data_IF_097562341999
#
_entry.id   IF_097562341999
#
_cell.length_a   1.000
_cell.length_b   1.000
_cell.length_c   1.000
_cell.angle_alpha   90.00
_cell.angle_beta   90.00
_cell.angle_gamma   90.00
#
_symmetry.space_group_name_H-M   'P 1'
#
loop_
_entity.id
_entity.type
_entity.pdbx_description
1 polymer ?
#
# COMPACT_ATOMS: atom_id res chain seq x y z
N UNK A 1 -44.89 -3.29 55.47
CA UNK A 1 -44.72 -3.43 54.43
C UNK A 1 -43.58 -2.66 53.73
N UNK A 2 -42.43 -3.31 53.76
CA UNK A 2 -40.90 -2.99 52.48
C UNK A 2 -40.63 -4.50 52.49
N UNK A 3 -40.97 -5.00 51.10
CA UNK A 3 -40.21 -6.34 50.16
C UNK A 3 -39.78 -5.07 48.96
N UNK A 4 -38.11 -5.30 48.83
CA UNK A 4 -38.72 -4.66 47.42
C UNK A 4 -36.38 -4.85 46.54
N UNK A 5 -36.91 -5.74 45.98
CA UNK A 5 -35.74 -6.27 44.88
C UNK A 5 -34.34 -6.57 45.31
N UNK A 6 -33.98 -7.65 45.29
CA UNK A 6 -32.38 -7.90 45.29
C UNK A 6 -32.46 -9.49 44.16
N UNK A 7 -33.35 -9.00 42.93
CA UNK A 7 -33.56 -9.98 41.84
C UNK A 7 -32.79 -9.61 40.82
N UNK A 8 -32.56 -8.64 40.56
CA UNK A 8 -31.78 -8.43 39.00
C UNK A 8 -30.71 -8.44 38.11
N UNK A 9 -29.78 -8.61 39.04
CA UNK A 9 -28.18 -8.24 39.10
C UNK A 9 -28.22 -9.96 38.60
N UNK A 10 -28.72 -11.07 39.22
CA UNK A 10 -28.40 -12.85 38.94
C UNK A 10 -28.98 -12.48 37.59
N UNK A 11 -30.35 -12.55 37.39
CA UNK A 11 -30.87 -12.44 36.07
C UNK A 11 -30.11 -11.98 34.95
N UNK A 12 -29.83 -10.98 35.14
CA UNK A 12 -28.66 -10.00 33.91
C UNK A 12 -27.60 -10.99 33.48
N UNK A 13 -27.12 -11.89 34.83
CA UNK A 13 -25.92 -12.43 34.52
C UNK A 13 -26.26 -14.05 34.17
N UNK A 14 -27.34 -14.62 34.08
CA UNK A 14 -27.95 -15.66 34.08
C UNK A 14 -28.12 -15.69 32.55
N UNK A 15 -28.95 -14.49 32.32
CA UNK A 15 -29.11 -14.35 30.85
C UNK A 15 -28.27 -13.67 29.83
N UNK A 16 -27.33 -12.93 30.40
CA UNK A 16 -25.88 -12.64 29.47
C UNK A 16 -25.13 -14.19 29.14
N UNK A 17 -24.88 -14.93 30.59
CA UNK A 17 -23.94 -16.21 30.51
C UNK A 17 -24.92 -17.41 30.00
N UNK A 18 -26.33 -17.38 29.42
CA UNK A 18 -27.36 -18.00 28.53
C UNK A 18 -27.11 -17.47 27.42
N UNK A 19 -26.90 -16.42 26.72
CA UNK A 19 -27.67 -15.76 25.27
C UNK A 19 -25.43 -16.10 24.96
N UNK A 20 -24.73 -16.09 25.66
CA UNK A 20 -23.12 -16.00 25.50
C UNK A 20 -22.59 -17.66 25.14
N UNK A 21 -24.02 -18.68 25.57
CA UNK A 21 -23.79 -19.88 25.25
C UNK A 21 -24.28 -20.53 24.05
N UNK A 22 -25.71 -20.06 23.35
CA UNK A 22 -26.48 -19.87 22.34
C UNK A 22 -25.31 -19.57 20.96
N UNK A 23 -24.48 -18.71 21.13
CA UNK A 23 -23.72 -17.81 20.56
C UNK A 23 -22.44 -19.11 20.11
N UNK A 24 -22.40 -19.64 21.06
CA UNK A 24 -20.68 -20.47 20.70
C UNK A 24 -21.01 -21.82 19.45
N UNK A 25 -20.05 -22.37 18.62
CA UNK A 25 -20.57 -23.34 17.86
C UNK A 25 -20.53 -24.59 18.76
N UNK A 26 -21.46 -25.36 18.38
CA UNK A 26 -21.38 -27.13 19.46
C UNK A 26 -20.42 -27.62 18.73
N UNK A 27 -19.94 -28.83 19.41
CA UNK A 27 -19.08 -29.79 19.05
C UNK A 27 -18.83 -30.22 17.41
N UNK A 28 -20.21 -30.63 17.51
CA UNK A 28 -20.49 -31.42 16.20
C UNK A 28 -20.91 -30.36 14.88
N UNK A 29 -20.87 -29.06 14.96
CA UNK A 29 -20.85 -28.06 14.03
C UNK A 29 -19.67 -27.37 13.78
N UNK A 30 -19.00 -27.97 14.73
CA UNK A 30 -17.25 -27.65 14.71
C UNK A 30 -16.67 -28.38 13.98
N UNK A 31 -16.71 -29.59 14.24
CA UNK A 31 -16.45 -31.00 13.52
C UNK A 31 -16.90 -30.88 11.74
N UNK A 32 -17.76 -30.58 11.73
CA UNK A 32 -18.59 -30.79 9.99
C UNK A 32 -17.91 -29.18 9.71
N UNK A 33 -17.81 -27.88 10.03
CA UNK A 33 -17.56 -27.22 9.57
C UNK A 33 -15.47 -27.51 9.37
N UNK A 34 -14.83 -28.10 10.03
CA UNK A 34 -13.46 -28.23 9.89
C UNK A 34 -13.25 -29.53 8.50
N UNK A 35 -14.17 -30.46 8.77
CA UNK A 35 -13.88 -31.28 7.95
C UNK A 35 -14.48 -30.80 6.00
N UNK A 36 -15.77 -29.98 6.55
CA UNK A 36 -16.15 -29.55 5.11
C UNK A 36 -15.49 -28.65 4.30
N UNK A 37 -14.90 -27.45 5.13
CA UNK A 37 -13.74 -26.45 4.84
C UNK A 37 -12.47 -26.99 4.71
N UNK A 38 -11.87 -27.96 5.10
CA UNK A 38 -10.55 -28.39 5.00
C UNK A 38 -10.73 -29.27 3.28
N UNK A 39 -11.72 -30.08 3.38
CA UNK A 39 -11.78 -30.58 2.03
C UNK A 39 -12.38 -29.99 0.86
N UNK A 40 -13.31 -29.11 0.59
CA UNK A 40 -13.15 -27.89 0.21
C UNK A 40 -11.94 -27.22 -0.44
N UNK A 41 -11.43 -27.00 0.56
CA UNK A 41 -9.71 -25.79 0.65
C UNK A 41 -9.09 -26.91 -0.53
N UNK A 42 -8.15 -27.96 0.12
CA UNK A 42 -7.71 -29.04 -0.91
C UNK A 42 -7.75 -28.99 -2.54
N UNK A 43 -9.27 -29.18 -2.50
CA UNK A 43 -9.71 -28.85 -4.39
C UNK A 43 -9.69 -27.87 -5.13
N UNK A 44 -9.60 -26.48 -4.26
CA UNK A 44 -10.16 -25.33 -4.32
C UNK A 44 -9.43 -24.01 -4.21
N UNK A 45 -8.24 -24.61 -3.42
CA UNK A 45 -7.49 -23.48 -3.12
C UNK A 45 -6.47 -22.88 -4.60
N UNK A 46 -6.83 -21.78 -4.61
CA UNK A 46 -5.80 -21.12 -5.62
C UNK A 46 -4.19 -21.10 -5.15
N UNK A 47 -3.91 -21.55 -6.50
CA UNK A 47 -2.24 -21.79 -6.47
C UNK A 47 -1.64 -19.83 -6.98
N UNK A 48 -0.71 -19.57 -5.32
CA UNK A 48 -0.10 -18.70 -5.24
C UNK A 48 1.02 -19.07 -4.96
N UNK A 49 2.23 -17.92 -5.23
CA UNK A 49 3.23 -18.26 -4.92
C UNK A 49 3.77 -18.36 -3.25
N UNK A 50 3.26 -17.81 -2.53
CA UNK A 50 3.62 -17.87 -1.22
C UNK A 50 3.04 -18.98 -0.45
N UNK A 51 2.48 -19.73 -1.14
CA UNK A 51 1.03 -21.16 -0.92
C UNK A 51 2.08 -22.32 -1.81
N UNK A 52 3.39 -22.20 -2.24
CA UNK A 52 3.70 -23.02 -3.16
C UNK A 52 4.79 -23.50 -1.53
N UNK A 53 5.18 -25.03 -1.81
CA UNK A 53 5.54 -25.79 -0.89
C UNK A 53 7.31 -25.24 -1.10
N UNK A 54 7.69 -25.10 0.51
CA UNK A 54 8.89 -25.02 1.14
C UNK A 54 9.26 -25.38 2.16
N UNK A 55 10.45 -26.41 2.18
CA UNK A 55 10.86 -27.52 2.81
C UNK A 55 11.42 -26.93 4.26
N UNK A 56 11.86 -26.27 3.47
CA UNK A 56 13.28 -25.10 5.00
C UNK A 56 11.94 -23.84 5.64
N UNK A 57 11.51 -25.14 6.88
CA UNK A 57 10.96 -24.05 7.52
C UNK A 57 10.82 -22.44 7.94
N UNK A 58 11.88 -22.27 7.82
CA UNK A 58 12.55 -20.50 7.78
C UNK A 58 12.43 -19.76 6.51
N UNK A 59 12.52 -20.38 5.37
CA UNK A 59 11.93 -19.76 4.41
C UNK A 59 10.82 -19.89 4.24
N UNK A 60 9.71 -20.75 4.38
CA UNK A 60 7.93 -21.05 4.35
C UNK A 60 7.91 -19.65 5.57
N UNK A 61 8.08 -19.48 6.94
CA UNK A 61 7.81 -18.55 7.94
C UNK A 61 8.20 -16.84 7.05
N UNK A 62 9.54 -17.01 6.42
CA UNK A 62 9.93 -15.70 5.68
C UNK A 62 9.05 -15.35 4.37
N UNK A 63 8.72 -16.48 3.85
CA UNK A 63 7.64 -16.36 2.61
C UNK A 63 6.50 -15.82 3.00
N UNK A 64 5.62 -16.57 3.71
CA UNK A 64 4.42 -15.92 4.63
C UNK A 64 4.37 -15.12 4.91
N UNK A 65 5.60 -14.65 5.97
CA UNK A 65 5.54 -13.25 6.29
C UNK A 65 5.42 -12.13 5.50
N UNK A 66 6.31 -12.45 4.50
CA UNK A 66 6.27 -10.98 3.55
C UNK A 66 5.38 -10.87 2.49
N UNK A 67 4.69 -11.94 2.30
CA UNK A 67 3.43 -11.77 1.88
C UNK A 67 2.00 -11.38 2.43
N UNK A 68 1.79 -11.96 3.75
CA UNK A 68 0.93 -11.12 4.81
C UNK A 68 1.45 -9.77 4.79
N UNK A 69 2.49 -9.21 5.02
CA UNK A 69 2.53 -8.13 5.42
C UNK A 69 1.91 -7.06 3.67
N UNK A 70 2.39 -7.67 2.24
CA UNK A 70 2.31 -7.54 1.17
C UNK A 70 0.52 -7.42 0.84
N UNK A 71 -0.08 -8.74 1.48
CA UNK A 71 -1.60 -8.43 1.57
C UNK A 71 -2.54 -7.36 2.05
N UNK A 72 -1.94 -7.04 3.14
CA UNK A 72 -2.46 -5.56 3.86
C UNK A 72 -2.97 -4.40 3.10
N UNK A 73 -4.49 -4.71 3.06
CA UNK A 73 -5.12 -3.81 2.33
C UNK A 73 -4.53 -3.86 0.74
N UNK A 74 -3.96 -4.55 -0.06
CA UNK A 74 -3.79 -5.13 -1.22
C UNK A 74 -4.15 -6.29 -2.09
N UNK A 75 -4.61 -6.21 -3.00
CA UNK A 75 -4.88 -7.52 -3.80
C UNK A 75 -4.29 -8.16 -4.24
N UNK A 76 -4.52 -9.52 -3.97
CA UNK A 76 -4.15 -10.72 -4.35
C UNK A 76 -3.07 -10.80 -5.70
N UNK A 77 -3.63 -10.50 -6.69
CA UNK A 77 -3.24 -10.35 -8.49
C UNK A 77 -2.32 -8.98 -8.39
N UNK A 78 -2.24 -7.85 -8.13
CA UNK A 78 -1.36 -7.10 -7.49
C UNK A 78 0.03 -7.49 -7.00
N UNK A 79 -0.07 -8.42 -5.73
CA UNK A 79 1.25 -8.38 -5.05
C UNK A 79 1.49 -9.90 -5.93
N UNK A 80 0.63 -10.65 -6.92
CA UNK A 80 1.95 -11.47 -6.99
C UNK A 80 3.22 -11.41 -7.64
N UNK A 81 3.22 -10.00 -8.65
CA UNK A 81 4.37 -9.73 -9.11
C UNK A 81 5.59 -9.22 -7.98
N UNK A 82 5.05 -8.80 -6.76
CA UNK A 82 6.05 -7.70 -5.96
C UNK A 82 6.66 -9.17 -4.98
N UNK A 83 5.53 -9.85 -4.59
CA UNK A 83 6.32 -10.83 -4.15
C UNK A 83 7.45 -11.97 -5.00
N UNK A 84 6.88 -12.09 -6.40
CA UNK A 84 8.23 -12.56 -6.79
C UNK A 84 9.32 -12.04 -6.86
N UNK A 85 9.70 -10.60 -7.61
CA UNK A 85 10.45 -9.91 -7.07
C UNK A 85 11.29 -9.87 -6.05
N UNK A 86 10.47 -9.72 -4.94
CA UNK A 86 11.14 -9.28 -3.40
C UNK A 86 11.83 -10.74 -3.10
N UNK A 87 11.01 -11.93 -3.26
CA UNK A 87 11.71 -13.23 -2.66
C UNK A 87 13.36 -13.62 -4.25
N UNK A 88 12.96 -13.44 -5.03
CA UNK A 88 13.81 -13.17 -5.99
C UNK A 88 15.06 -12.50 -5.40
N UNK A 89 15.13 -11.20 -5.08
CA UNK A 89 16.13 -10.50 -4.72
C UNK A 89 16.65 -10.60 -3.21
N UNK A 90 15.63 -10.82 -2.14
CA UNK A 90 16.17 -11.59 -1.13
C UNK A 90 15.17 -12.70 -0.74
N UNK A 91 15.87 -13.79 -1.00
CA UNK A 91 15.47 -15.36 -0.69
C UNK A 91 15.14 -15.50 0.40
N UNK A 92 16.17 -15.04 1.85
CA UNK A 92 16.21 -15.74 3.23
C UNK A 92 16.10 -14.18 3.61
N UNK A 93 15.52 -14.22 5.08
CA UNK A 93 15.44 -13.24 6.11
C UNK A 93 16.87 -12.68 6.40
N UNK A 94 18.42 -13.36 6.08
CA UNK A 94 19.30 -12.71 6.29
C UNK A 94 19.74 -11.55 4.79
N UNK A 95 19.48 -12.22 3.66
CA UNK A 95 19.27 -11.39 3.11
C UNK A 95 18.92 -9.74 3.27
N UNK A 96 16.91 -9.87 3.12
CA UNK A 96 16.70 -8.80 3.45
C UNK A 96 17.31 -8.19 4.71
N UNK A 97 17.84 -8.59 5.88
CA UNK A 97 18.29 -7.86 7.25
C UNK A 97 19.85 -6.89 6.33
N UNK A 98 20.16 -7.29 5.72
CA UNK A 98 21.65 -6.79 4.94
C UNK A 98 20.93 -5.88 4.20
N UNK A 99 19.15 -5.46 3.14
CA UNK A 99 19.35 -4.49 2.69
C UNK A 99 19.06 -2.59 3.34
N UNK A 100 19.48 -2.07 2.57
CA UNK A 100 19.12 -0.64 2.55
C UNK A 100 17.40 -0.38 2.59
N UNK A 101 17.58 0.74 3.45
CA UNK A 101 15.99 0.81 3.36
C UNK A 101 15.80 1.46 1.97
N UNK A 102 16.16 2.32 1.30
CA UNK A 102 16.25 2.79 -0.07
C UNK A 102 16.07 1.63 -1.41
N UNK A 103 17.09 0.95 -0.84
CA UNK A 103 16.64 -0.65 -1.65
C UNK A 103 15.02 -1.21 -1.47
N UNK A 104 14.63 -1.22 -0.25
CA UNK A 104 13.60 -1.72 0.25
C UNK A 104 12.41 -1.14 -0.10
N UNK A 105 12.70 0.50 -0.12
CA UNK A 105 11.31 1.30 -0.74
C UNK A 105 11.25 0.87 -2.44
N UNK A 106 12.07 0.92 -2.99
CA UNK A 106 12.46 0.40 -4.37
C UNK A 106 11.59 -0.91 -5.04
N UNK A 107 12.16 -1.54 -4.07
CA UNK A 107 11.13 -2.82 -4.39
C UNK A 107 9.70 -2.68 -4.10
N UNK A 108 9.35 -1.79 -2.81
CA UNK A 108 8.08 -1.38 -2.31
C UNK A 108 7.22 -1.08 -3.60
N UNK A 109 7.83 0.34 -3.98
CA UNK A 109 7.83 1.26 -4.98
C UNK A 109 5.88 0.93 -6.16
N UNK A 110 5.06 1.59 -5.69
CA UNK A 110 3.75 1.14 -5.90
C UNK A 110 2.62 0.22 -4.99
N UNK A 111 3.23 -0.31 -3.93
CA UNK A 111 2.61 -1.06 -3.43
C UNK A 111 1.64 -0.05 -2.07
N UNK A 112 2.32 0.86 -2.14
CA UNK A 112 1.81 1.21 -1.11
C UNK A 112 1.78 0.99 0.23
N UNK A 113 1.40 1.90 1.75
CA UNK A 113 1.62 1.39 2.56
C UNK A 113 3.47 1.17 3.12
N UNK A 114 4.05 2.40 3.08
CA UNK A 114 6.09 2.00 2.54
C UNK A 114 6.05 1.43 4.23
N UNK A 115 5.53 2.08 5.46
CA UNK A 115 5.92 1.94 6.84
C UNK A 115 5.64 0.34 6.94
N UNK A 116 4.81 -0.90 6.32
CA UNK A 116 5.42 -2.00 5.74
C UNK A 116 6.55 -2.44 5.27
N UNK A 117 6.40 -2.00 4.31
CA UNK A 117 8.60 -2.64 4.24
C UNK A 117 9.54 -1.75 4.95
N UNK A 118 9.62 -0.80 5.58
CA UNK A 118 10.09 -0.35 6.53
C UNK A 118 9.67 -1.56 7.85
N UNK A 119 9.01 -1.85 8.51
CA UNK A 119 8.47 -2.51 9.68
C UNK A 119 9.49 -4.34 8.70
N UNK A 120 9.48 -4.43 7.55
CA UNK A 120 9.70 -6.00 7.32
C UNK A 120 11.52 -5.80 7.62
N UNK A 121 12.14 -4.81 7.13
CA UNK A 121 13.52 -4.60 7.31
C UNK A 121 13.96 -4.52 8.60
N UNK A 122 13.17 -3.66 9.42
CA UNK A 122 13.55 -3.61 10.95
C UNK A 122 13.48 -4.50 11.78
N UNK A 123 12.26 -5.64 11.46
CA UNK A 123 11.86 -7.09 11.93
C UNK A 123 12.91 -8.09 11.62
N UNK A 124 13.39 -7.83 10.22
CA UNK A 124 14.55 -9.08 9.71
C UNK A 124 15.86 -8.73 10.84
N UNK A 125 16.22 -7.52 10.48
CA UNK A 125 17.08 -7.30 11.28
C UNK A 125 17.13 -7.41 12.46
N UNK A 126 16.29 -7.36 13.66
CA UNK A 126 15.59 -7.79 15.03
C UNK A 126 15.86 -9.63 15.21
N UNK A 127 15.81 -9.83 14.14
CA UNK A 127 15.71 -11.49 14.31
C UNK A 127 17.13 -12.04 14.08
N UNK A 128 17.23 -11.61 13.09
CA UNK A 128 18.70 -12.01 12.54
C UNK A 128 19.61 -11.78 13.89
N UNK A 129 19.87 -10.28 14.67
CA UNK A 129 20.27 -9.76 15.41
C UNK A 129 20.19 -11.27 16.97
N UNK A 130 18.87 -11.62 17.02
CA UNK A 130 18.89 -12.81 18.17
C UNK A 130 19.01 -14.10 17.54
N UNK A 131 20.14 -14.22 16.40
CA UNK A 131 20.35 -15.46 15.86
C UNK A 131 20.05 -15.84 14.58
N UNK A 132 18.76 -15.66 14.65
CA UNK A 132 18.23 -15.45 12.90
C UNK A 132 17.35 -16.49 12.79
N UNK A 133 16.76 -17.10 13.98
CA UNK A 133 15.97 -18.07 13.96
C UNK A 133 14.00 -17.13 14.03
N UNK A 134 13.33 -17.42 12.99
CA UNK A 134 12.08 -17.25 13.60
C UNK A 134 11.04 -17.56 14.59
N UNK A 135 11.23 -16.55 15.48
CA UNK A 135 10.06 -16.81 16.69
C UNK A 135 9.44 -18.12 16.05
N UNK A 136 8.79 -18.64 17.11
CA UNK A 136 7.58 -19.71 16.71
C UNK A 136 6.19 -19.75 17.05
N UNK A 137 6.22 -18.82 17.98
CA UNK A 137 4.86 -18.72 18.72
C UNK A 137 4.16 -17.09 18.63
N UNK A 138 2.90 -17.08 18.62
CA UNK A 138 2.16 -15.57 18.61
C UNK A 138 2.53 -14.31 19.40
N UNK A 139 3.09 -15.09 20.64
CA UNK A 139 3.50 -13.96 21.74
C UNK A 139 4.94 -13.92 21.47
N UNK A 140 5.83 -14.38 21.01
CA UNK A 140 6.86 -14.27 20.32
C UNK A 140 7.05 -13.42 19.31
N UNK A 141 6.18 -13.46 18.63
CA UNK A 141 6.29 -12.64 17.05
C UNK A 141 5.67 -11.73 16.79
N UNK A 142 4.78 -11.77 18.20
CA UNK A 142 4.31 -10.23 18.06
C UNK A 142 5.21 -9.02 18.68
N UNK A 143 6.21 -9.65 19.57
CA UNK A 143 7.60 -8.89 19.89
C UNK A 143 8.06 -7.77 18.61
N UNK A 144 8.21 -8.59 17.39
CA UNK A 144 8.65 -8.00 15.90
C UNK A 144 8.60 -6.83 15.76
N UNK A 145 8.94 -6.11 15.38
CA UNK A 145 8.26 -4.19 14.70
C UNK A 145 7.73 -4.69 13.48
N UNK A 146 6.31 -4.25 13.78
CA UNK A 146 4.94 -4.48 12.48
C UNK A 146 4.60 -5.88 12.49
N UNK A 147 5.00 -6.74 13.12
CA UNK A 147 4.05 -8.27 13.05
C UNK A 147 2.50 -7.39 14.36
N UNK A 148 1.94 -7.68 13.73
CA UNK A 148 0.21 -7.60 14.89
C UNK A 148 -0.02 -9.13 15.44
N UNK A 149 -1.33 -8.95 15.34
CA UNK A 149 -1.87 -10.15 15.84
C UNK A 149 -2.53 -11.01 14.74
N UNK A 150 -3.38 -10.24 13.75
CA UNK A 150 -3.40 -11.45 12.59
C UNK A 150 -2.05 -11.68 11.87
N UNK A 151 -0.99 -10.98 12.05
CA UNK A 151 0.16 -11.49 10.98
C UNK A 151 1.16 -12.67 11.85
N UNK A 152 0.91 -12.40 13.40
CA UNK A 152 1.60 -13.37 14.32
C UNK A 152 0.47 -14.58 14.12
N UNK A 153 -0.59 -14.49 14.17
CA UNK A 153 -1.51 -16.09 13.77
C UNK A 153 -1.41 -16.26 12.69
N UNK A 154 -1.33 -15.76 11.59
CA UNK A 154 -0.49 -16.41 10.44
C UNK A 154 0.28 -17.24 10.27
N UNK A 155 1.69 -16.21 10.43
CA UNK A 155 2.77 -16.87 10.06
C UNK A 155 2.87 -18.03 11.10
N UNK A 156 2.45 -18.51 12.76
CA UNK A 156 2.13 -18.82 13.74
C UNK A 156 1.53 -20.14 13.32
N UNK A 157 0.35 -20.32 12.48
CA UNK A 157 -0.22 -20.94 12.34
C UNK A 157 0.07 -22.04 10.94
N UNK A 158 0.43 -21.10 10.09
CA UNK A 158 0.92 -21.83 8.59
C UNK A 158 2.25 -22.47 7.96
N UNK A 159 3.07 -21.54 9.23
CA UNK A 159 4.61 -22.41 9.18
C UNK A 159 4.77 -23.09 10.63
N UNK A 160 4.35 -22.46 11.54
CA UNK A 160 4.75 -23.27 12.64
C UNK A 160 3.51 -24.18 13.22
N UNK A 161 2.71 -24.36 12.94
CA UNK A 161 1.39 -25.32 13.05
C UNK A 161 1.02 -24.89 14.55
N UNK A 162 1.30 -23.75 15.27
CA UNK A 162 0.10 -23.33 16.13
C UNK A 162 -1.29 -23.04 15.87
N UNK A 163 -2.00 -23.48 16.74
CA UNK A 163 -3.24 -23.82 17.12
C UNK A 163 -3.75 -22.57 17.82
N UNK A 164 -3.56 -21.37 16.74
CA UNK A 164 -4.06 -20.33 16.99
C UNK A 164 -4.99 -19.69 15.48
N UNK A 165 -5.96 -18.87 15.94
CA UNK A 165 -6.91 -18.49 15.05
C UNK A 165 -6.61 -17.15 14.22
N UNK A 166 -7.02 -16.68 12.82
CA UNK A 166 -6.73 -15.92 12.25
C UNK A 166 -7.50 -15.19 11.25
N UNK A 167 -7.97 -13.52 12.10
CA UNK A 167 -9.08 -13.08 11.68
C UNK A 167 -8.64 -11.89 10.81
N UNK A 168 -8.85 -11.77 9.46
CA UNK A 168 -9.20 -10.55 8.49
C UNK A 168 -10.69 -10.57 8.68
N UNK A 169 -10.50 -9.16 7.51
CA UNK A 169 -12.10 -8.62 7.11
C UNK A 169 -13.04 -9.83 6.19
N UNK A 170 -11.99 -11.21 5.81
CA UNK A 170 -12.77 -11.90 5.35
C UNK A 170 -13.26 -13.23 6.39
N UNK A 171 -12.62 -13.33 7.38
CA UNK A 171 -13.05 -14.38 8.30
C UNK A 171 -13.66 -13.62 8.92
N UNK A 172 -13.93 -11.77 9.24
CA UNK A 172 -15.18 -11.33 9.84
C UNK A 172 -16.56 -11.90 9.23
N UNK A 173 -16.39 -11.48 7.70
CA UNK A 173 -17.71 -11.63 7.42
C UNK A 173 -17.80 -12.81 7.20
N UNK A 174 -16.83 -14.44 7.16
CA UNK A 174 -17.63 -15.32 7.14
C UNK A 174 -18.50 -15.96 8.30
N UNK A 175 -17.57 -15.99 9.66
CA UNK A 175 -17.81 -15.72 11.16
C UNK A 175 -19.51 -14.69 11.23
N UNK A 176 -19.40 -13.84 11.15
CA UNK A 176 -20.71 -12.94 11.18
C UNK A 176 -21.60 -13.63 10.48
N UNK A 177 -22.04 -14.18 9.34
CA UNK A 177 -22.70 -14.68 8.44
C UNK A 177 -23.13 -16.31 9.17
N UNK A 178 -22.02 -16.89 9.97
CA UNK A 178 -22.33 -17.95 10.27
C UNK A 178 -23.11 -17.92 11.35
N UNK A 179 -23.22 -17.01 12.09
CA UNK A 179 -23.65 -16.58 13.47
C UNK A 179 -24.35 -15.67 13.33
N UNK A 180 -24.64 -15.02 12.10
CA UNK A 180 -26.09 -14.16 12.24
C UNK A 180 -25.39 -12.56 13.06
N UNK A 181 -24.30 -12.42 13.20
CA UNK A 181 -23.53 -11.33 13.93
C UNK A 181 -23.93 -10.13 13.03
N UNK A 182 -24.81 -9.02 13.29
CA UNK A 182 -24.84 -8.03 12.56
C UNK A 182 -24.49 -6.38 12.94
N UNK A 183 -23.49 -6.85 14.18
CA UNK A 183 -22.47 -5.83 14.87
C UNK A 183 -21.92 -4.84 14.20
N UNK A 184 -21.41 -4.00 14.42
CA UNK A 184 -20.30 -3.12 13.60
C UNK A 184 -19.14 -3.99 13.91
N UNK A 185 -18.17 -4.31 12.86
CA UNK A 185 -16.94 -5.06 12.79
C UNK A 185 -15.84 -4.53 13.45
N UNK A 186 -16.14 -2.80 13.80
CA UNK A 186 -14.66 -2.35 14.41
C UNK A 186 -14.71 -1.87 15.64
N UNK A 187 -16.10 -2.41 16.33
CA UNK A 187 -16.33 -2.22 17.70
C UNK A 187 -15.33 -3.24 18.43
N UNK A 188 -14.61 -2.83 19.53
CA UNK A 188 -13.89 -3.69 20.49
C UNK A 188 -14.38 -4.68 20.55
N UNK A 189 -15.68 -5.00 21.74
CA UNK A 189 -16.25 -6.07 21.68
C UNK A 189 -17.12 -6.84 20.79
N UNK A 190 -17.12 -6.65 19.56
CA UNK A 190 -17.61 -7.15 18.56
C UNK A 190 -16.06 -7.87 17.91
N UNK A 191 -15.29 -7.37 17.75
CA UNK A 191 -13.58 -7.63 17.27
C UNK A 191 -13.50 -9.15 18.29
N UNK A 192 -13.58 -9.03 19.43
CA UNK A 192 -12.84 -9.57 20.34
C UNK A 192 -13.77 -10.89 20.05
N UNK A 193 -14.89 -10.64 20.20
CA UNK A 193 -16.13 -11.96 19.70
C UNK A 193 -15.63 -12.93 18.47
N UNK A 194 -15.61 -11.74 17.33
CA UNK A 194 -14.83 -13.01 16.26
C UNK A 194 -13.36 -13.60 16.40
N UNK A 195 -12.60 -13.39 17.47
CA UNK A 195 -11.71 -13.85 17.55
C UNK A 195 -12.01 -15.33 18.37
N UNK A 196 -12.66 -15.05 19.53
CA UNK A 196 -13.28 -16.20 20.24
C UNK A 196 -13.60 -17.12 19.10
N UNK A 197 -14.79 -16.71 18.47
CA UNK A 197 -15.40 -17.92 17.71
C UNK A 197 -14.38 -18.19 16.63
N UNK A 198 -13.47 -17.47 15.63
CA UNK A 198 -12.18 -18.31 15.09
C UNK A 198 -11.88 -19.00 15.78
N UNK A 199 -11.57 -19.39 17.52
CA UNK A 199 -10.14 -19.57 18.12
C UNK A 199 -10.83 -21.08 18.35
N UNK A 200 -12.39 -21.38 18.16
CA UNK A 200 -13.41 -22.56 18.73
C UNK A 200 -12.72 -23.20 17.26
N UNK A 201 -13.15 -22.83 16.18
CA UNK A 201 -12.94 -23.71 14.88
C UNK A 201 -12.12 -23.86 14.44
N UNK A 202 -10.38 -23.47 14.94
CA UNK A 202 -9.32 -23.82 14.80
C UNK A 202 -9.14 -25.36 14.16
N UNK A 203 -8.40 -25.80 13.76
CA UNK A 203 -8.65 -27.21 13.19
C UNK A 203 -6.90 -27.73 13.87
N UNK A 204 -7.06 -28.56 14.93
CA UNK A 204 -6.32 -28.76 15.61
C UNK A 204 -4.57 -29.36 15.12
N UNK A 205 -4.42 -30.09 14.33
CA UNK A 205 -4.09 -31.10 13.34
C UNK A 205 -3.05 -29.88 11.86
N UNK A 206 -4.15 -29.54 11.64
CA UNK A 206 -3.49 -28.31 10.13
C UNK A 206 -4.29 -26.78 10.16
N UNK A 207 -4.01 -26.08 11.41
CA UNK A 207 -4.00 -25.00 11.88
C UNK A 207 -4.00 -23.66 10.69
N UNK A 208 -3.01 -24.04 10.01
CA UNK A 208 -2.51 -23.15 8.88
C UNK A 208 -3.57 -23.07 7.77
N UNK A 209 -3.67 -24.67 7.20
CA UNK A 209 -4.58 -24.95 6.22
C UNK A 209 -6.35 -24.48 6.08
N UNK A 210 -6.66 -24.29 7.70
CA UNK A 210 -7.94 -24.53 7.91
C UNK A 210 -7.98 -22.25 7.90
N UNK A 211 -7.26 -21.76 9.01
CA UNK A 211 -6.67 -20.67 8.72
C UNK A 211 -7.32 -20.04 7.63
N UNK A 212 -6.20 -20.73 6.45
CA UNK A 212 -5.97 -20.12 5.08
C UNK A 212 -7.68 -20.73 4.11
N UNK A 213 -8.38 -22.07 4.75
CA UNK A 213 -9.59 -21.80 3.78
C UNK A 213 -10.48 -21.30 4.43
N UNK A 214 -10.34 -20.62 5.18
CA UNK A 214 -11.55 -19.69 5.91
C UNK A 214 -11.43 -18.33 5.36
N UNK A 215 -10.20 -17.68 4.91
CA UNK A 215 -9.80 -16.68 4.43
C UNK A 215 -10.10 -16.76 2.80
N UNK A 216 -9.88 -17.58 2.29
CA UNK A 216 -9.96 -18.15 0.75
C UNK A 216 -11.51 -18.72 0.88
N UNK A 217 -12.22 -19.08 1.65
CA UNK A 217 -13.90 -19.42 1.56
C UNK A 217 -14.32 -17.72 1.68
N UNK A 218 -14.36 -16.81 2.79
CA UNK A 218 -14.52 -15.36 2.24
C UNK A 218 -14.08 -14.65 0.80
N UNK A 219 -12.28 -14.45 0.30
CA UNK A 219 -12.55 -14.12 -0.77
C UNK A 219 -13.14 -14.43 -2.24
N UNK A 220 -13.42 -15.70 -2.14
CA UNK A 220 -13.93 -16.68 -3.37
C UNK A 220 -15.10 -17.08 -3.68
N UNK A 221 -15.53 -17.25 -2.52
CA UNK A 221 -17.52 -17.79 -2.15
C UNK A 221 -18.18 -16.82 -1.21
N UNK A 222 -17.68 -16.37 -0.14
CA UNK A 222 -18.70 -15.97 0.62
C UNK A 222 -18.03 -14.31 0.59
N UNK A 223 -18.28 -13.69 -0.67
CA UNK A 223 -17.92 -12.52 -0.59
C UNK A 223 -18.72 -11.15 -0.87
N UNK A 224 -18.14 -9.64 -0.62
CA UNK A 224 -19.38 -8.75 -0.02
C UNK A 224 -20.58 -8.37 -0.68
N UNK A 225 -20.50 -8.78 -1.89
CA UNK A 225 -22.08 -8.12 -2.45
C UNK A 225 -22.62 -9.29 -3.32
N UNK A 226 -22.06 -10.52 -3.53
CA UNK A 226 -23.00 -11.54 -4.21
C UNK A 226 -22.48 -12.77 -4.09
N UNK A 227 -22.69 -13.24 -2.58
CA UNK A 227 -21.56 -14.49 -2.30
C UNK A 227 -22.90 -15.77 -2.92
N UNK A 228 -21.71 -16.92 -3.32
CA UNK A 228 -22.46 -18.42 -3.68
C UNK A 228 -22.43 -18.88 -3.00
N UNK A 229 -23.67 -18.85 -1.98
CA UNK A 229 -24.13 -19.67 -1.19
C UNK A 229 -24.39 -21.12 -1.79
N UNK A 230 -25.18 -21.22 -2.82
CA UNK A 230 -25.22 -22.72 -2.99
C UNK A 230 -23.94 -23.37 -3.46
N UNK A 231 -22.80 -23.26 -3.80
CA UNK A 231 -21.56 -23.70 -3.76
C UNK A 231 -21.10 -23.58 -2.31
N UNK A 232 -21.61 -23.25 -1.25
CA UNK A 232 -20.62 -22.52 0.28
C UNK A 232 -20.26 -24.09 0.64
N UNK A 233 -19.35 -24.23 0.86
CA UNK A 233 -18.80 -25.64 1.44
C UNK A 233 -19.82 -26.57 3.37
N UNK A 234 -19.85 -24.88 3.96
CA UNK A 234 -20.61 -24.67 4.92
C UNK A 234 -21.91 -23.82 5.08
N UNK A 235 -22.48 -23.97 3.97
CA UNK A 235 -23.87 -23.40 4.09
C UNK A 235 -24.74 -23.82 4.94
N UNK A 236 -24.73 -24.91 5.32
CA UNK A 236 -25.84 -25.85 6.43
C UNK A 236 -25.56 -25.36 7.76
N UNK A 237 -24.35 -24.78 8.23
CA UNK A 237 -24.12 -24.56 9.06
C UNK A 237 -24.72 -22.78 9.10
N UNK A 238 -25.20 -22.08 8.04
CA UNK A 238 -24.89 -20.75 8.19
C UNK A 238 -26.31 -20.13 8.10
N UNK A 239 -26.42 -19.43 9.56
CA UNK A 239 -27.21 -18.58 10.58
C UNK A 239 -27.93 -17.52 9.13
N UNK A 240 -27.28 -16.64 8.71
CA UNK A 240 -27.59 -16.17 8.17
C UNK A 240 -28.65 -16.44 6.52
N UNK A 241 -27.92 -17.86 6.06
CA UNK A 241 -28.30 -18.33 5.10
C UNK A 241 -29.53 -18.72 5.61
N UNK A 242 -30.16 -19.53 6.50
CA UNK A 242 -31.22 -20.00 7.12
C UNK A 242 -32.60 -18.95 7.35
N UNK A 243 -31.60 -17.56 8.07
CA UNK A 243 -32.96 -16.27 7.86
C UNK A 243 -33.33 -16.16 6.32
N UNK A 244 -32.28 -15.63 6.14
CA UNK A 244 -32.51 -15.16 4.46
C UNK A 244 -33.82 -16.25 3.62
N UNK A 245 -33.80 -17.80 4.22
CA UNK A 245 -34.05 -18.76 3.13
C UNK A 245 -35.79 -18.54 3.94
N UNK A 246 -36.10 -17.74 5.15
CA UNK A 246 -37.12 -18.11 6.00
C UNK A 246 -38.10 -16.63 5.77
N UNK A 247 -37.13 -15.96 5.60
CA UNK A 247 -37.79 -14.36 5.32
C UNK A 247 -36.83 -13.86 4.06
N UNK A 248 -37.70 -13.30 3.09
CA UNK A 248 -36.94 -12.52 1.77
C UNK A 248 -36.36 -11.59 1.78
N UNK A 249 -37.10 -10.51 3.27
CA UNK A 249 -36.69 -8.85 3.50
C UNK A 249 -35.06 -9.22 4.13
N UNK A 250 -34.39 -10.19 4.71
CA UNK A 250 -33.41 -10.37 5.46
C UNK A 250 -32.39 -10.46 4.56
N UNK A 251 -31.46 -10.42 4.02
CA UNK A 251 -30.43 -10.84 3.17
C UNK A 251 -29.08 -11.44 4.08
N UNK A 252 -28.34 -11.98 3.19
CA UNK A 252 -27.10 -13.10 3.96
C UNK A 252 -25.98 -11.50 4.26
N UNK A 253 -25.89 -10.88 3.03
CA UNK A 253 -25.09 -9.54 2.68
C UNK A 253 -25.64 -8.03 3.77
N UNK A 254 -26.39 -8.49 4.53
CA UNK A 254 -26.99 -7.34 5.90
C UNK A 254 -26.07 -8.08 7.31
N UNK A 255 -25.04 -9.25 7.26
CA UNK A 255 -24.47 -9.65 8.08
C UNK A 255 -22.95 -9.60 7.65
N UNK A 256 -21.93 -8.62 7.98
CA UNK A 256 -21.83 -7.92 8.98
C UNK A 256 -22.41 -6.62 8.72
N UNK A 257 -23.24 -5.86 9.27
CA UNK A 257 -23.66 -4.31 8.88
C UNK A 257 -22.11 -3.41 8.82
N UNK A 258 -22.45 -2.65 7.18
CA UNK A 258 -21.45 -1.68 6.95
C UNK A 258 -21.17 -0.39 8.02
N UNK A 259 -19.80 -0.68 8.42
CA UNK A 259 -19.51 0.52 8.97
C UNK A 259 -19.49 1.76 8.35
N UNK A 260 -19.71 2.93 9.13
CA UNK A 260 -19.56 4.73 8.56
C UNK A 260 -18.42 4.49 7.76
N UNK A 261 -18.21 5.49 6.80
CA UNK A 261 -16.97 5.29 6.20
C UNK A 261 -16.72 6.98 6.80
N UNK A 262 -15.97 7.24 7.10
CA UNK A 262 -15.01 8.53 7.79
C UNK A 262 -14.77 9.16 6.48
N UNK A 263 -15.39 11.03 6.35
CA UNK A 263 -15.63 11.47 5.26
C UNK A 263 -13.54 11.96 5.54
N UNK A 264 -13.11 12.22 3.74
CA UNK A 264 -11.56 11.97 4.38
C UNK A 264 -11.50 13.73 3.64
N UNK A 265 -9.70 13.80 4.84
CA UNK A 265 -9.36 15.62 4.18
C UNK A 265 -9.30 16.28 3.19
N UNK A 266 -9.46 17.11 3.15
CA UNK A 266 -9.25 17.76 1.56
C UNK A 266 -8.21 18.59 2.01
N UNK A 267 -6.55 18.41 0.82
CA UNK A 267 -5.36 18.73 1.01
C UNK A 267 -4.94 19.29 -0.61
N UNK A 268 -4.33 20.28 -0.57
CA UNK A 268 -3.17 20.53 -1.54
C UNK A 268 -2.02 21.04 -1.88
N UNK A 269 -1.43 20.89 -2.67
CA UNK A 269 0.22 20.51 -3.05
C UNK A 269 0.53 21.27 -4.21
N UNK A 270 1.35 22.49 -4.00
CA UNK A 270 2.23 23.17 -5.42
C UNK A 270 3.52 21.92 -5.13
N UNK A 271 3.80 21.24 -6.94
CA UNK A 271 5.14 20.71 -6.99
C UNK A 271 6.02 21.13 -7.93
N UNK A 272 6.61 21.48 -7.72
CA UNK A 272 7.93 21.67 -8.52
C UNK A 272 8.71 20.57 -9.09
N UNK A 273 8.52 20.51 -10.40
CA UNK A 273 9.55 19.47 -11.27
C UNK A 273 10.52 20.16 -11.89
N UNK A 274 11.54 20.19 -10.60
CA UNK A 274 13.17 21.58 -10.80
C UNK A 274 14.05 20.25 -11.81
N UNK A 275 14.24 20.92 -13.30
CA UNK A 275 15.22 20.34 -13.91
C UNK A 275 16.11 21.21 -14.52
N UNK A 276 17.13 20.83 -14.11
CA UNK A 276 18.92 21.43 -14.01
C UNK A 276 19.45 21.04 -15.33
N UNK A 277 19.54 22.23 -16.62
CA UNK A 277 20.36 21.58 -17.97
C UNK A 277 21.80 21.86 -17.61
N UNK A 278 22.75 20.96 -18.09
CA UNK A 278 24.25 21.73 -17.78
C UNK A 278 24.84 22.16 -18.79
N UNK A 279 25.97 23.07 -18.78
CA UNK A 279 26.53 23.94 -19.22
C UNK A 279 26.68 23.66 -20.95
N UNK A 280 26.76 22.66 -21.28
CA UNK A 280 27.60 22.39 -22.39
C UNK A 280 26.35 21.72 -23.63
N UNK A 281 24.94 22.01 -23.40
CA UNK A 281 23.71 21.54 -24.60
C UNK A 281 22.51 22.81 -24.37
N UNK A 282 23.10 23.91 -25.00
CA UNK A 282 22.56 25.01 -25.63
C UNK A 282 21.59 25.03 -26.20
N UNK A 283 21.21 23.71 -26.99
CA UNK A 283 20.48 23.31 -28.02
C UNK A 283 18.99 23.37 -27.57
N UNK A 284 18.30 24.58 -28.38
CA UNK A 284 16.61 24.68 -27.55
C UNK A 284 15.70 23.43 -27.66
N UNK A 285 16.54 22.24 -28.48
CA UNK A 285 15.64 21.03 -29.43
C UNK A 285 15.50 19.83 -28.27
N UNK A 286 16.81 19.49 -27.86
CA UNK A 286 16.72 18.31 -26.63
C UNK A 286 17.74 18.16 -25.47
N UNK A 287 17.70 18.94 -23.88
CA UNK A 287 18.73 18.67 -23.59
C UNK A 287 18.82 17.67 -23.73
N UNK A 288 19.93 17.12 -23.77
CA UNK A 288 20.50 15.74 -23.61
C UNK A 288 20.95 14.90 -22.37
N UNK A 289 21.60 16.16 -21.71
CA UNK A 289 22.36 15.77 -20.54
C UNK A 289 21.59 16.93 -19.03
N UNK A 290 20.44 16.15 -18.57
CA UNK A 290 19.57 17.42 -17.96
C UNK A 290 19.64 16.52 -16.56
N UNK A 291 19.19 17.03 -15.43
CA UNK A 291 19.19 16.30 -14.02
C UNK A 291 17.78 16.69 -14.01
N UNK A 292 16.97 15.93 -12.97
CA UNK A 292 16.39 16.32 -12.12
C UNK A 292 16.51 16.46 -10.42
N UNK A 293 16.10 16.98 -9.71
CA UNK A 293 16.21 17.72 -8.15
C UNK A 293 14.78 16.83 -7.93
N UNK A 294 15.65 16.04 -7.21
CA UNK A 294 14.49 14.61 -5.74
C UNK A 294 14.66 15.13 -4.49
N UNK A 295 13.93 15.75 -3.73
CA UNK A 295 13.94 15.41 -2.34
C UNK A 295 13.79 14.53 -1.48
N UNK A 296 14.04 13.75 -0.23
CA UNK A 296 13.50 12.82 0.88
C UNK A 296 12.43 13.30 1.62
N UNK A 297 11.55 13.04 1.51
CA UNK A 297 10.78 13.33 2.94
C UNK A 297 11.05 13.08 3.97
N UNK A 298 10.95 13.62 5.13
CA UNK A 298 10.84 13.35 6.44
C UNK A 298 10.94 11.62 7.09
N UNK A 299 11.55 11.22 8.02
CA UNK A 299 11.34 9.63 7.96
C UNK A 299 9.99 9.71 9.05
N UNK A 300 9.11 10.37 9.22
CA UNK A 300 7.72 10.37 9.88
C UNK A 300 6.58 10.77 8.98
N UNK A 301 5.41 10.31 9.36
CA UNK A 301 4.24 10.93 8.47
C UNK A 301 4.57 10.38 7.10
N UNK A 302 3.41 11.11 6.37
CA UNK A 302 2.70 10.69 5.23
C UNK A 302 4.02 10.31 3.66
N UNK A 303 3.73 9.36 3.53
CA UNK A 303 5.10 8.75 2.46
C UNK A 303 6.67 8.83 2.88
N UNK A 304 6.78 8.50 3.92
CA UNK A 304 8.14 8.93 4.99
C UNK A 304 8.97 8.57 4.34
N UNK A 305 10.62 9.34 4.11
CA UNK A 305 11.54 8.59 3.94
C UNK A 305 11.34 8.00 2.28
N UNK A 306 10.56 9.11 1.58
CA UNK A 306 10.22 8.45 0.15
C UNK A 306 11.11 9.95 -0.58
N UNK A 307 11.39 9.38 -1.97
CA UNK A 307 11.77 10.40 -3.13
C UNK A 307 10.60 11.14 -3.21
N UNK A 308 10.43 12.55 -3.87
CA UNK A 308 9.54 13.11 -4.59
C UNK A 308 9.85 14.57 -5.27
N UNK A 309 9.50 15.08 -6.07
CA UNK A 309 9.46 16.30 -6.11
C UNK A 309 9.66 17.32 -5.57
N UNK A 310 10.63 18.63 -5.13
CA UNK A 310 10.31 20.01 -4.15
C UNK A 310 8.64 19.86 -4.23
N UNK A 311 8.37 19.99 -3.45
CA UNK A 311 6.60 20.19 -3.20
C UNK A 311 6.50 21.03 -1.74
N UNK A 312 5.22 21.73 -1.76
CA UNK A 312 4.49 22.46 -0.61
C UNK A 312 3.04 22.57 -0.41
N UNK A 313 2.81 22.10 0.78
CA UNK A 313 1.55 22.07 1.25
C UNK A 313 1.02 23.54 1.52
N UNK A 314 -0.33 23.76 1.19
CA UNK A 314 -1.16 24.97 0.96
C UNK A 314 -2.13 24.79 1.44
N UNK A 315 -3.24 25.78 2.36
CA UNK A 315 -4.64 25.92 3.14
C UNK A 315 -5.03 25.80 2.60
N UNK A 316 -5.49 25.97 1.38
CA UNK A 316 -6.50 26.00 0.34
C UNK A 316 -6.10 25.64 -1.26
N UNK A 317 -7.03 25.80 -1.82
CA UNK A 317 -6.55 25.99 -3.54
C UNK A 317 -6.08 27.35 -3.73
N UNK A 318 -5.73 27.36 -4.40
CA UNK A 318 -4.53 28.48 -5.07
C UNK A 318 -4.53 28.81 -6.58
N UNK A 319 -4.15 30.44 -6.42
CA UNK A 319 -4.29 30.48 -8.07
C UNK A 319 -2.68 30.51 -8.21
N UNK A 320 -2.48 30.52 -9.63
CA UNK A 320 -0.93 29.94 -10.25
C UNK A 320 0.08 31.25 -9.53
N UNK A 321 0.06 32.49 -9.43
CA UNK A 321 0.12 33.55 -8.40
C UNK A 321 1.16 32.89 -6.90
N UNK A 322 -0.05 32.64 -6.22
CA UNK A 322 0.08 32.25 -4.70
C UNK A 322 1.03 30.77 -5.16
N UNK A 323 0.69 29.59 -5.86
CA UNK A 323 1.48 28.33 -6.13
C UNK A 323 3.15 28.81 -6.15
N UNK A 324 3.33 29.41 -7.35
CA UNK A 324 4.34 30.27 -7.80
C UNK A 324 5.83 30.62 -6.45
N UNK A 325 4.76 31.72 -5.99
CA UNK A 325 5.83 32.31 -4.57
C UNK A 325 5.96 31.57 -3.42
N UNK A 326 4.95 30.19 -3.56
CA UNK A 326 5.29 29.63 -2.78
C UNK A 326 6.48 28.28 -2.72
N UNK A 327 6.56 27.70 -4.02
CA UNK A 327 7.07 27.16 -4.40
C UNK A 327 8.72 28.06 -4.92
N UNK A 328 8.79 29.34 -5.29
CA UNK A 328 9.92 30.07 -5.03
C UNK A 328 10.69 30.17 -3.55
N UNK A 329 9.62 30.61 -2.57
CA UNK A 329 9.77 30.54 -0.89
C UNK A 329 10.59 29.00 -0.97
N UNK A 330 10.30 28.41 -1.46
CA UNK A 330 10.49 26.82 -0.85
C UNK A 330 11.71 26.42 -1.41
N UNK A 331 12.04 26.99 -2.90
CA UNK A 331 13.25 26.82 -3.13
C UNK A 331 14.68 27.96 -2.74
N UNK A 332 14.37 29.04 -2.31
CA UNK A 332 15.23 29.54 -1.46
C UNK A 332 15.41 29.23 -0.63
N UNK A 333 14.72 29.18 0.23
CA UNK A 333 14.93 28.56 2.05
C UNK A 333 15.59 27.05 1.92
N UNK A 334 14.93 26.07 0.98
CA UNK A 334 15.67 24.50 1.35
C UNK A 334 16.92 24.78 0.43
N UNK A 335 17.13 25.65 -1.10
CA UNK A 335 18.46 25.08 -1.70
C UNK A 335 19.13 26.55 -2.02
N UNK A 336 18.93 27.49 -1.53
CA UNK A 336 19.56 28.64 -1.45
C UNK A 336 19.00 29.49 -3.07
N UNK A 337 18.42 28.68 -4.12
CA UNK A 337 18.03 29.01 -5.43
C UNK A 337 17.12 30.50 -4.92
N UNK A 338 17.59 31.28 -5.14
CA UNK A 338 16.56 32.64 -6.03
C UNK A 338 16.53 32.67 -7.19
N UNK A 339 15.53 31.72 -7.79
CA UNK A 339 15.72 31.77 -9.36
C UNK A 339 15.81 33.05 -10.10
N UNK A 340 15.39 34.10 -9.22
CA UNK A 340 15.27 35.32 -9.89
C UNK A 340 17.15 35.48 -10.29
N UNK A 341 17.43 35.20 -9.29
CA UNK A 341 19.24 36.22 -9.10
C UNK A 341 20.31 34.55 -9.46
N UNK A 342 19.80 33.65 -8.95
CA UNK A 342 21.04 32.41 -9.19
C UNK A 342 20.73 32.17 -10.02
N UNK A 343 19.79 31.74 -11.13
CA UNK A 343 19.67 31.11 -11.98
C UNK A 343 19.49 31.37 -13.37
N UNK A 344 19.44 31.08 -14.53
CA UNK A 344 18.81 31.79 -15.53
C UNK A 344 17.83 30.78 -15.75
N UNK A 345 16.35 31.06 -16.25
CA UNK A 345 14.84 30.49 -16.25
C UNK A 345 14.76 29.48 -17.80
N UNK A 346 15.04 29.01 -18.01
CA UNK A 346 15.30 28.39 -19.53
C UNK A 346 13.69 28.34 -19.73
N UNK A 347 13.15 27.73 -18.51
CA UNK A 347 11.58 27.47 -18.90
C UNK A 347 11.02 27.14 -17.51
N UNK A 348 9.87 27.79 -17.31
CA UNK A 348 8.58 27.72 -16.47
C UNK A 348 6.50 27.97 -16.71
N UNK A 349 6.32 26.74 -16.69
CA UNK A 349 5.14 26.42 -16.72
C UNK A 349 4.50 25.72 -15.78
N UNK A 350 3.11 26.07 -16.24
CA UNK A 350 2.58 24.94 -15.30
C UNK A 350 1.81 23.86 -16.26
N UNK A 351 2.07 22.91 -15.68
CA UNK A 351 1.66 21.43 -16.80
C UNK A 351 0.38 20.84 -16.28
N UNK A 352 -0.30 20.86 -15.12
CA UNK A 352 -1.35 20.47 -15.33
C UNK A 352 -1.76 20.51 -13.09
N UNK A 353 -2.96 19.61 -12.96
CA UNK A 353 -3.30 19.15 -12.15
C UNK A 353 -3.67 18.52 -11.92
N UNK A 354 -3.99 17.46 -10.67
CA UNK A 354 -4.60 16.46 -10.23
C UNK A 354 -5.16 15.92 -9.09
N UNK A 355 -6.31 15.13 -8.40
CA UNK A 355 -6.46 14.34 -7.20
C UNK A 355 -5.80 13.53 -6.99
N UNK A 356 -4.79 13.37 -6.01
CA UNK A 356 -4.09 11.81 -5.53
C UNK A 356 -5.04 11.63 -4.65
N UNK A 357 -5.39 10.09 -4.42
CA UNK A 357 -6.51 9.45 -3.11
C UNK A 357 -5.65 8.95 -2.41
N UNK A 358 -5.79 9.51 -0.93
CA UNK A 358 -4.90 8.26 0.01
C UNK A 358 -6.24 7.74 1.05
N UNK A 359 -6.30 7.22 1.46
CA UNK A 359 -7.68 6.40 2.37
C UNK A 359 -8.04 7.52 3.08
N UNK A 360 -7.28 8.19 3.76
CA UNK A 360 -7.68 9.33 4.78
C UNK A 360 -7.20 10.88 4.14
N UNK A 361 -6.99 10.72 2.90
CA UNK A 361 -6.51 12.34 2.32
C UNK A 361 -7.02 12.11 0.75
N UNK A 362 -7.60 13.05 0.42
CA UNK A 362 -7.77 13.70 -0.86
C UNK A 362 -6.81 14.73 -1.30
N UNK A 363 -5.80 14.61 -2.04
CA UNK A 363 -4.34 15.66 -2.37
C UNK A 363 -5.13 15.94 -3.91
N UNK A 364 -5.18 17.29 -3.61
CA UNK A 364 -5.45 17.77 -5.16
C UNK A 364 -3.22 18.44 -5.38
N UNK A 365 -2.95 17.87 -6.03
CA UNK A 365 -1.87 18.17 -7.04
C UNK A 365 -1.84 19.33 -7.90
N UNK A 366 -0.77 20.36 -7.73
CA UNK A 366 -0.41 21.33 -8.93
C UNK A 366 1.04 21.13 -9.76
N UNK A 367 1.17 20.71 -10.63
CA UNK A 367 2.02 20.23 -11.09
C UNK A 367 2.80 21.79 -12.14
N UNK A 368 3.92 22.21 -11.32
CA UNK A 368 5.04 23.15 -12.64
C UNK A 368 6.06 22.40 -13.26
N UNK A 369 6.78 22.58 -14.15
CA UNK A 369 7.87 22.28 -14.49
C UNK A 369 8.87 23.78 -14.77
N UNK A 370 9.76 23.82 -13.73
CA UNK A 370 11.07 24.34 -13.95
C UNK A 370 12.22 24.34 -14.00
N UNK A 371 12.46 24.47 -15.53
CA UNK A 371 13.72 24.36 -16.52
C UNK A 371 15.04 25.34 -15.94
N UNK A 372 16.40 25.06 -14.78
CA UNK A 372 16.97 26.45 -15.24
C UNK A 372 18.71 25.82 -15.45
N UNK A 373 18.97 26.73 -15.76
CA UNK A 373 20.71 26.80 -15.82
C UNK A 373 21.39 27.32 -14.62
N UNK A 374 22.16 27.32 -13.53
CA UNK A 374 22.55 27.33 -12.76
C UNK A 374 24.05 28.34 -12.76
N UNK A 375 24.14 29.80 -12.26
CA UNK A 375 25.11 30.29 -12.57
C UNK A 375 25.77 29.59 -11.41
N UNK A 376 27.33 29.50 -12.11
CA UNK A 376 28.28 28.76 -11.78
C UNK A 376 28.50 26.76 -10.64
N UNK A 377 27.25 26.66 -11.84
CA UNK A 377 27.04 25.11 -11.57
C UNK A 377 26.72 24.59 -10.47
N UNK A 378 26.47 23.11 -10.25
CA UNK A 378 25.50 22.58 -9.22
C UNK A 378 26.52 22.32 -8.14
N UNK A 379 27.50 22.26 -7.95
CA UNK A 379 28.79 22.36 -6.82
C UNK A 379 28.48 23.45 -6.10
N UNK A 380 28.45 24.63 -6.49
CA UNK A 380 28.34 26.01 -5.91
C UNK A 380 27.05 26.49 -5.78
N UNK A 381 25.95 26.49 -6.09
CA UNK A 381 24.33 26.47 -5.91
C UNK A 381 23.85 25.78 -4.37
N UNK A 382 24.99 24.46 -4.26
CA UNK A 382 23.88 24.00 -2.86
C UNK A 382 25.37 23.44 -2.01
N UNK A 383 26.52 24.28 -2.15
CA UNK A 383 27.62 24.52 -1.39
C UNK A 383 27.46 24.66 0.29
N UNK A 384 26.38 25.25 0.63
CA UNK A 384 25.71 25.79 1.86
C UNK A 384 25.25 25.24 2.70
N UNK A 385 24.58 23.53 2.28
CA UNK A 385 24.03 23.36 3.42
C UNK A 385 24.81 21.66 4.23
N UNK A 386 25.48 21.69 4.74
CA UNK A 386 25.82 21.20 6.23
C UNK A 386 24.77 21.47 7.02
N UNK A 387 23.80 22.07 6.49
CA UNK A 387 22.90 21.68 7.75
C UNK A 387 22.14 20.71 7.57
N UNK A 388 21.97 19.93 8.38
CA UNK A 388 21.41 18.06 8.92
C UNK A 388 19.92 17.70 8.36
N UNK A 389 19.32 18.94 7.47
CA UNK A 389 17.83 18.86 7.69
C UNK A 389 17.34 18.36 6.52
N UNK A 390 17.51 18.56 5.15
CA UNK A 390 17.05 18.27 4.02
C UNK A 390 18.07 17.07 2.88
N UNK A 391 17.82 16.19 3.02
CA UNK A 391 18.28 14.61 1.80
C UNK A 391 17.72 15.14 0.55
N UNK A 392 18.56 15.52 0.02
CA UNK A 392 18.39 15.95 -1.82
C UNK A 392 19.47 15.03 -2.55
N UNK A 393 18.76 14.98 -3.95
CA UNK A 393 20.02 14.30 -4.90
C UNK A 393 19.17 15.00 -6.07
N UNK A 394 20.09 14.79 -7.18
CA UNK A 394 20.11 14.85 -8.61
C UNK A 394 20.21 13.58 -9.09
N UNK A 395 19.01 13.79 -9.94
CA UNK A 395 19.08 11.90 -11.27
C UNK A 395 19.25 12.74 -12.51
N UNK A 396 19.96 11.57 -13.24
CA UNK A 396 19.16 12.02 -14.57
C UNK A 396 18.07 11.48 -15.49
N UNK A 397 17.78 12.50 -16.57
CA UNK A 397 16.74 12.51 -16.75
C UNK A 397 16.46 11.23 -17.83
N UNK A 398 18.01 10.49 -17.69
CA UNK A 398 17.47 8.99 -18.68
C UNK A 398 17.29 8.05 -17.39
N UNK A 399 17.74 8.26 -16.00
CA UNK A 399 17.05 7.20 -14.62
C UNK A 399 16.40 7.43 -14.16
N UNK A 400 15.93 8.44 -14.16
CA UNK A 400 14.29 8.85 -13.09
C UNK A 400 13.29 7.84 -13.32
N UNK A 401 13.05 7.65 -14.49
CA UNK A 401 11.78 6.20 -15.00
C UNK A 401 12.30 5.20 -14.22
N UNK A 402 13.13 4.54 -13.61
CA UNK A 402 13.69 3.31 -13.43
C UNK A 402 13.86 3.60 -12.27
N UNK A 403 13.82 4.53 -11.31
CA UNK A 403 14.21 5.19 -9.93
C UNK A 403 12.62 4.66 -9.09
N UNK A 404 12.30 4.45 -8.29
CA UNK A 404 11.33 3.67 -7.29
C UNK A 404 11.15 4.52 -6.51
N UNK A 405 9.92 5.65 -7.60
CA UNK A 405 9.29 6.60 -7.37
C UNK A 405 7.83 6.55 -6.81
N UNK A 406 6.97 7.04 -6.36
CA UNK A 406 5.92 6.65 -5.71
C UNK A 406 4.99 7.09 -6.98
N UNK A 407 3.46 6.71 -6.35
CA UNK A 407 2.48 6.63 -7.87
C UNK A 407 1.95 8.34 -8.64
N UNK A 408 2.14 8.87 -7.10
CA UNK A 408 1.74 10.23 -7.47
C UNK A 408 2.89 10.70 -8.12
N UNK A 409 4.04 10.95 -7.41
CA UNK A 409 5.70 11.27 -8.34
C UNK A 409 5.89 10.65 -9.92
N UNK A 410 5.28 9.89 -10.25
CA UNK A 410 5.49 8.77 -11.10
C UNK A 410 4.51 9.85 -12.23
N UNK A 411 3.22 9.79 -11.53
CA UNK A 411 2.15 10.70 -12.62
C UNK A 411 2.48 12.16 -12.63
N UNK A 412 3.19 12.72 -11.98
CA UNK A 412 3.72 14.41 -12.39
C UNK A 412 4.81 14.29 -13.38
N UNK A 413 5.81 13.18 -13.27
CA UNK A 413 6.57 13.27 -14.19
C UNK A 413 6.43 12.50 -15.44
N UNK A 414 4.91 11.77 -15.53
CA UNK A 414 4.50 11.37 -16.91
C UNK A 414 3.97 12.66 -17.51
N UNK A 415 3.23 13.57 -16.77
CA UNK A 415 2.47 14.42 -17.48
C UNK A 415 3.56 15.80 -17.45
N UNK A 416 4.91 15.83 -17.18
CA UNK A 416 5.76 16.64 -17.61
C UNK A 416 6.11 16.23 -18.86
N UNK A 417 6.32 15.04 -19.39
CA UNK A 417 7.18 13.92 -20.35
C UNK A 417 6.03 14.38 -21.61
N UNK A 418 4.45 14.35 -21.20
CA UNK A 418 3.79 14.45 -22.17
C UNK A 418 3.48 16.26 -22.72
N UNK A 419 3.66 16.91 -21.93
CA UNK A 419 3.75 18.48 -21.81
C UNK A 419 5.03 18.76 -22.78
N UNK A 420 6.00 17.95 -22.39
CA UNK A 420 7.43 18.45 -22.90
C UNK A 420 7.36 18.35 -24.31
N UNK A 421 6.86 16.94 -24.96
CA UNK A 421 6.55 16.24 -26.10
C UNK A 421 5.84 17.28 -27.13
N UNK A 422 4.60 17.58 -26.53
CA UNK A 422 3.40 18.60 -27.03
C UNK A 422 4.05 19.88 -27.62
N UNK A 423 4.88 20.12 -26.28
CA UNK A 423 5.70 21.62 -26.76
C UNK A 423 6.12 21.93 -27.56
N UNK A 424 7.07 20.90 -27.72
CA UNK A 424 8.59 20.91 -28.59
C UNK A 424 8.39 20.07 -30.06
N UNK A 425 6.97 19.37 -30.32
CA UNK A 425 6.99 18.87 -30.94
C UNK A 425 6.62 19.40 -32.69
N UNK A 426 6.33 21.27 -32.07
CA UNK A 426 5.49 22.10 -33.11
C UNK A 426 6.94 23.10 -34.52
N UNK A 427 7.82 21.91 -34.29
CA UNK A 427 8.92 22.89 -34.82
C UNK A 427 9.16 21.97 -35.87
N UNK A 428 8.18 22.29 -37.20
CA UNK A 428 8.90 21.56 -38.59
C UNK A 428 10.14 22.60 -39.13
N UNK A 429 11.51 21.69 -39.31
CA UNK A 429 12.17 22.71 -39.95
C UNK A 429 12.03 23.45 -41.60
N UNK A 430 12.49 24.28 -41.48
CA UNK A 430 12.25 25.30 -42.59
C UNK A 430 12.08 24.27 -43.84
N UNK A 431 11.53 24.62 -44.84
CA UNK A 431 11.60 24.12 -46.03
C UNK A 431 12.47 24.66 -46.70
N UNK A 432 13.57 23.86 -47.55
CA UNK A 432 14.38 24.61 -47.89
C UNK A 432 14.10 25.33 -49.22
N UNK A 433 14.66 26.34 -49.12
CA UNK A 433 14.96 27.39 -50.03
C UNK A 433 15.28 27.34 -51.53
N UNK A 434 14.16 27.62 -52.75
CA UNK A 434 14.12 27.45 -54.03
C UNK A 434 15.75 27.84 -54.47
N UNK A 435 16.07 26.94 -55.09
CA UNK A 435 17.00 26.75 -55.72
C UNK A 435 16.93 27.39 -57.31
N UNK A 436 17.42 28.18 -57.16
CA UNK A 436 17.72 29.17 -58.71
C UNK A 436 18.15 28.84 -59.87
N UNK A 437 17.41 27.71 -60.83
CA UNK A 437 17.68 27.14 -61.85
C UNK A 437 18.99 28.21 -62.56
N UNK A 438 20.49 28.14 -63.00
CA UNK A 438 21.07 28.83 -63.83
C UNK A 438 21.38 27.61 -64.72
N UNK A 439 20.82 28.21 -66.34
CA UNK A 439 21.18 27.80 -67.34
C UNK A 439 22.60 27.03 -67.71
N UNK A 440 21.99 26.32 -68.75
CA UNK A 440 23.04 25.57 -69.81
C UNK A 440 21.82 25.83 -71.22
N UNK A 441 22.60 26.81 -71.72
CA UNK A 441 22.40 27.45 -73.35
C UNK A 441 23.25 26.47 -74.37
N UNK A 442 22.21 25.35 -75.67
CA UNK A 442 22.82 24.55 -76.53
C UNK A 442 22.92 25.70 -77.22
N UNK A 443 24.52 25.83 -77.97
CA UNK A 443 24.73 26.56 -79.11
C UNK A 443 25.06 25.42 -80.08
N UNK A 444 24.28 25.27 -81.34
CA UNK A 444 25.01 24.74 -82.62
C UNK A 444 26.43 26.17 -83.15
#
# INVERSE_FOLDING_TARGET
MRAGRRGGAGEERQQQQEADMEDMFSERQIQDIRGSLLGWYGLNRRELPWRLSEDHIEKRAYRVWVSEVMLQQTRVQTVIHYFNRWISKWPTLRHLSQASLDEVNEMWAGLGYYRRARYLLEGAKMIVAEGGEFPRTVSSLRKVPGIGEYTAGAIASIAFKEVVPVVDGNVVRVIARLKAISANPKDSQTVKRFWELAAQLVEPFEPGDFNQGLMELGATICTPTSPNCSSCPVSDHCRALSISRNDSSVLVTDYPVKGVKIKQRRDFSAVCVLEIVKDDDMSETHPSDSEFILVKRPDEGLLAGLWEFPSVLLDGEADLVTRKKAVDHYLKNNFGLDVRKTCKIVLREHVGEFVHIFSHIRLKIYAELLVVHLKGGLKHAFRKQDREALHWKSVDSKVISSTGLTTSVRKVYTMVQKFKQEKFATNPAPAPSRKRNRRTIQRN
#
